data_IF_209951912161
#
_entry.id   IF_209951912161
#
_cell.length_a   1.000
_cell.length_b   1.000
_cell.length_c   1.000
_cell.angle_alpha   90.00
_cell.angle_beta   90.00
_cell.angle_gamma   90.00
#
_symmetry.space_group_name_H-M   'P 1'
#
loop_
_entity.id
_entity.type
_entity.pdbx_description
1 polymer ?
#
# COMPACT_ATOMS: atom_id res chain seq x y z
N UNK A 1 -6.72 -5.94 -17.42
CA UNK A 1 -6.03 -5.26 -17.38
C UNK A 1 -5.27 -4.06 -18.46
N UNK A 2 -5.03 -3.00 -18.36
CA UNK A 2 -4.95 -1.93 -19.44
C UNK A 2 -3.23 -1.61 -19.44
N UNK A 3 -2.58 -2.35 -20.73
CA UNK A 3 -1.32 -2.57 -20.34
C UNK A 3 -0.85 -1.00 -21.12
N UNK A 4 -1.54 0.09 -20.87
CA UNK A 4 -0.68 1.31 -21.20
C UNK A 4 -1.39 2.16 -19.82
N UNK A 5 -1.96 1.64 -18.68
CA UNK A 5 -2.01 2.81 -17.75
C UNK A 5 -0.75 1.86 -16.75
N UNK A 6 -0.32 3.15 -15.87
CA UNK A 6 0.55 2.59 -14.70
C UNK A 6 -0.24 2.13 -13.66
N UNK A 7 0.25 1.49 -12.42
CA UNK A 7 -0.31 0.62 -11.44
C UNK A 7 -0.13 1.27 -10.55
N UNK A 8 -0.40 1.65 -9.10
CA UNK A 8 -0.43 2.01 -8.02
C UNK A 8 -1.15 1.85 -6.78
N UNK A 9 -0.87 1.07 -5.42
CA UNK A 9 -1.54 0.56 -4.90
C UNK A 9 -0.84 -0.18 -3.37
N UNK A 10 -1.22 0.42 -2.14
CA UNK A 10 -0.90 -0.13 -0.60
C UNK A 10 -1.16 -1.53 -0.62
N UNK A 11 -0.39 -2.65 -0.74
CA UNK A 11 -0.74 -4.18 -0.53
C UNK A 11 -0.87 -4.16 1.33
N UNK A 12 -0.40 -3.14 2.04
CA UNK A 12 -0.67 -3.19 3.25
C UNK A 12 -1.98 -2.96 3.80
N UNK A 13 -2.39 -1.66 3.05
CA UNK A 13 -3.91 -1.48 2.82
C UNK A 13 -5.01 -2.42 2.99
N UNK A 14 -5.08 -3.25 1.72
CA UNK A 14 -5.69 -4.42 1.45
C UNK A 14 -5.71 -5.64 2.61
N UNK A 15 -4.21 -6.04 3.00
CA UNK A 15 -3.83 -6.85 3.95
C UNK A 15 -5.15 -6.24 4.74
N UNK A 16 -5.19 -5.28 5.65
CA UNK A 16 -5.40 -4.56 6.79
C UNK A 16 -6.56 -4.75 6.30
N UNK A 17 -7.99 -4.35 5.49
CA UNK A 17 -9.12 -4.44 5.22
C UNK A 17 -9.09 -5.49 4.88
N UNK A 18 -8.93 -6.78 4.07
CA UNK A 18 -9.25 -8.30 4.58
C UNK A 18 -8.84 -9.13 5.84
N UNK A 19 -7.55 -8.44 6.75
CA UNK A 19 -7.54 -9.04 7.84
C UNK A 19 -9.25 -8.61 8.99
N UNK A 20 -9.19 -7.34 8.86
CA UNK A 20 -10.74 -7.04 9.55
C UNK A 20 -11.58 -8.37 8.83
N UNK A 21 -11.74 -8.04 7.97
CA UNK A 21 -12.39 -9.34 7.80
C UNK A 21 -12.38 -11.07 8.31
N UNK A 22 -11.18 -11.52 8.10
CA UNK A 22 -10.69 -12.46 8.37
C UNK A 22 -10.73 -12.84 10.14
N UNK A 23 -10.59 -11.70 10.76
CA UNK A 23 -11.01 -11.73 12.21
C UNK A 23 -12.73 -12.13 12.73
N UNK A 24 -13.58 -11.74 11.58
CA UNK A 24 -14.70 -12.40 11.78
C UNK A 24 -15.03 -13.59 10.93
N UNK A 25 -14.47 -13.71 9.79
CA UNK A 25 -14.60 -15.19 9.25
C UNK A 25 -14.70 -16.48 10.10
N UNK A 26 -15.34 -17.42 9.42
CA UNK A 26 -15.44 -18.61 9.75
C UNK A 26 -15.31 -19.90 9.54
N UNK A 27 -15.16 -21.10 9.14
CA UNK A 27 -15.41 -22.24 8.23
C UNK A 27 -14.86 -21.82 6.87
N UNK A 28 -15.16 -22.28 5.78
CA UNK A 28 -14.56 -21.83 4.53
C UNK A 28 -14.01 -20.77 4.19
N UNK A 29 -14.72 -19.66 4.78
CA UNK A 29 -15.05 -18.48 4.36
C UNK A 29 -13.10 -17.83 5.21
N UNK A 30 -12.79 -18.40 6.28
CA UNK A 30 -11.85 -18.23 7.03
C UNK A 30 -10.63 -18.73 6.31
N UNK A 31 -10.97 -20.01 5.97
CA UNK A 31 -9.71 -21.28 5.06
C UNK A 31 -9.58 -19.93 3.80
N UNK A 32 -10.60 -19.97 3.05
CA UNK A 32 -9.98 -19.22 1.61
C UNK A 32 -9.53 -17.82 2.33
N UNK A 33 -9.81 -17.10 3.10
CA UNK A 33 -9.09 -15.97 3.03
C UNK A 33 -7.90 -16.29 3.51
N UNK A 34 -7.30 -16.85 4.17
CA UNK A 34 -6.04 -17.75 4.88
C UNK A 34 -5.03 -17.94 3.61
N UNK A 35 -5.79 -19.18 3.26
CA UNK A 35 -4.70 -18.96 1.76
C UNK A 35 -4.59 -18.03 0.95
N UNK A 36 -5.70 -17.19 0.62
CA UNK A 36 -5.14 -15.91 -0.46
C UNK A 36 -4.79 -15.21 0.11
N UNK A 37 -4.43 -15.04 1.42
CA UNK A 37 -3.66 -13.56 2.05
C UNK A 37 -2.23 -14.26 2.26
N UNK A 38 -2.33 -15.18 2.16
CA UNK A 38 -0.51 -16.03 2.08
C UNK A 38 -0.34 -16.41 3.48
N UNK A 39 -1.73 -16.39 4.45
CA UNK A 39 -1.53 -17.11 5.59
C UNK A 39 -0.50 -18.51 5.88
N UNK A 40 -0.99 -19.23 5.25
CA UNK A 40 -0.50 -20.70 5.03
C UNK A 40 0.63 -20.73 4.54
N UNK A 41 1.11 -20.30 3.55
CA UNK A 41 2.03 -20.41 2.99
C UNK A 41 3.64 -20.17 3.58
N UNK A 42 3.16 -19.08 4.92
CA UNK A 42 4.37 -18.73 6.04
C UNK A 42 3.99 -19.39 7.07
N UNK A 43 3.17 -20.44 7.14
CA UNK A 43 2.99 -21.19 8.03
C UNK A 43 2.06 -20.68 9.56
N UNK A 44 1.30 -19.58 9.15
CA UNK A 44 0.16 -18.58 10.92
C UNK A 44 -0.87 -19.71 10.13
N UNK A 45 -0.68 -20.70 10.70
CA UNK A 45 -2.24 -21.66 10.82
C UNK A 45 -3.41 -21.22 11.95
N UNK A 46 -2.76 -20.64 13.02
CA UNK A 46 -3.59 -19.85 14.09
C UNK A 46 -3.68 -18.80 13.74
N UNK A 47 -5.15 -18.81 14.07
CA UNK A 47 -6.20 -17.49 13.88
C UNK A 47 -5.14 -16.47 15.05
N UNK A 48 -5.30 -16.32 15.94
CA UNK A 48 -4.69 -16.03 16.73
C UNK A 48 -3.36 -14.92 16.59
N UNK A 49 -2.31 -16.10 16.24
CA UNK A 49 -0.68 -15.90 15.87
C UNK A 49 -1.33 -14.64 14.31
N UNK A 50 -2.04 -15.25 13.38
CA UNK A 50 -2.55 -14.00 11.95
C UNK A 50 -2.61 -12.74 12.61
N UNK A 51 -3.51 -12.80 13.91
CA UNK A 51 -4.35 -11.54 14.07
C UNK A 51 -2.94 -10.53 14.97
N UNK A 52 -2.46 -11.45 16.07
CA UNK A 52 -1.15 -10.75 16.18
C UNK A 52 -0.08 -10.51 15.47
N UNK A 53 -0.10 -10.89 14.41
CA UNK A 53 1.03 -10.45 13.26
C UNK A 53 0.34 -8.99 12.35
N UNK A 54 -0.87 -9.51 12.58
CA UNK A 54 -1.42 -8.15 11.28
C UNK A 54 -1.72 -6.52 12.69
N UNK A 55 -1.78 -7.40 14.07
CA UNK A 55 -1.44 -5.41 15.19
C UNK A 55 0.06 -4.94 15.14
N UNK A 56 1.19 -6.34 15.16
CA UNK A 56 2.40 -6.03 15.09
C UNK A 56 2.93 -5.24 13.52
N UNK A 57 2.36 -5.65 12.21
CA UNK A 57 2.50 -5.04 11.52
C UNK A 57 2.19 -3.62 11.10
N UNK A 58 1.23 -3.09 12.16
CA UNK A 58 0.12 -1.63 12.03
C UNK A 58 0.71 -1.31 12.76
N UNK A 59 1.71 -1.55 14.12
CA UNK A 59 2.47 -1.09 14.89
C UNK A 59 3.73 -0.78 14.13
N UNK A 60 4.29 -0.90 13.39
CA UNK A 60 5.48 -0.90 12.53
C UNK A 60 5.50 -0.03 11.76
N UNK A 61 4.43 0.75 11.55
CA UNK A 61 3.90 1.51 10.54
C UNK A 61 3.83 2.95 11.14
N UNK A 62 4.18 3.01 12.36
CA UNK A 62 3.79 4.20 12.87
C UNK A 62 5.73 4.87 12.98
N UNK A 63 6.00 5.85 12.84
CA UNK A 63 7.14 6.85 12.51
C UNK A 63 7.16 8.58 12.87
N UNK A 64 7.86 9.14 13.82
CA UNK A 64 7.80 9.89 13.94
C UNK A 64 8.25 10.73 12.67
N UNK A 65 9.19 10.60 12.07
CA UNK A 65 9.85 11.07 11.09
C UNK A 65 9.45 11.14 9.31
N UNK A 66 8.41 10.43 9.17
CA UNK A 66 7.28 10.37 8.31
C UNK A 66 6.38 10.15 8.84
N UNK A 67 5.65 11.01 7.83
CA UNK A 67 3.69 10.87 8.04
C UNK A 67 3.41 9.96 7.73
N UNK A 68 2.89 8.74 7.71
CA UNK A 68 2.53 7.30 7.47
C UNK A 68 1.38 7.20 8.38
N UNK A 69 0.11 7.66 7.85
CA UNK A 69 -1.00 7.75 8.63
C UNK A 69 -2.20 6.15 7.70
N UNK A 70 -2.34 5.76 8.85
CA UNK A 70 -3.19 4.52 8.28
C UNK A 70 -4.34 4.16 9.34
N UNK A 71 -5.39 4.79 8.65
CA UNK A 71 -6.94 4.66 9.21
C UNK A 71 -8.03 3.61 8.61
N UNK A 72 -8.72 2.73 9.78
CA UNK A 72 -9.35 1.53 9.66
C UNK A 72 -10.99 2.16 10.10
N UNK A 73 -11.50 1.97 9.38
CA UNK A 73 -13.52 2.13 9.77
C UNK A 73 -14.05 0.78 9.39
N UNK A 74 -15.21 0.06 9.97
CA UNK A 74 -15.99 -0.62 9.49
C UNK A 74 -17.52 0.06 9.97
N UNK A 75 -18.59 -0.13 8.94
CA UNK A 75 -19.41 0.43 9.30
C UNK A 75 -20.84 -0.42 8.84
N UNK A 76 -21.52 -0.77 9.98
CA UNK A 76 -22.21 -1.37 9.48
C UNK A 76 -24.06 -0.98 9.77
N UNK A 77 -24.77 -1.39 8.86
CA UNK A 77 -25.87 -1.19 9.15
C UNK A 77 -26.68 -1.41 10.58
N UNK A 78 -27.64 -0.71 11.15
CA UNK A 78 -28.03 -0.13 12.50
C UNK A 78 -29.01 -1.55 13.03
N UNK A 79 -29.48 -2.14 12.47
CA UNK A 79 -30.42 -3.25 12.59
C UNK A 79 -29.48 -4.89 12.62
N UNK A 80 -28.12 -4.70 12.24
CA UNK A 80 -27.61 -6.01 12.08
C UNK A 80 -26.35 -5.94 13.52
N UNK A 81 -26.63 -6.63 14.22
CA UNK A 81 -26.01 -6.69 15.71
C UNK A 81 -24.43 -7.38 15.24
N UNK A 82 -23.71 -6.72 15.38
CA UNK A 82 -22.18 -7.07 15.85
C UNK A 82 -21.45 -8.09 16.89
N UNK A 83 -21.28 -8.85 16.97
CA UNK A 83 -20.68 -9.84 18.08
C UNK A 83 -19.62 -8.86 18.60
N UNK A 84 -20.02 -8.78 19.95
CA UNK A 84 -18.69 -7.78 20.84
C UNK A 84 -17.35 -7.90 20.97
N UNK A 85 -17.24 -9.36 20.98
CA UNK A 85 -15.91 -10.03 20.57
C UNK A 85 -15.11 -9.77 19.39
N UNK A 86 -15.61 -9.63 18.53
CA UNK A 86 -15.40 -8.93 16.73
C UNK A 86 -15.08 -7.65 17.24
N UNK A 87 -16.34 -6.58 17.64
CA UNK A 87 -15.88 -5.39 18.52
C UNK A 87 -14.65 -4.78 18.56
N UNK A 88 -14.06 -6.09 19.88
CA UNK A 88 -13.44 -5.75 20.39
C UNK A 88 -11.56 -6.03 19.68
N UNK A 89 -11.84 -7.24 18.54
CA UNK A 89 -10.15 -7.48 18.05
C UNK A 89 -9.99 -6.36 16.65
N UNK A 90 -11.69 -5.58 16.50
CA UNK A 90 -11.33 -4.78 15.81
C UNK A 90 -10.81 -3.18 16.02
N UNK A 91 -11.10 -3.27 17.27
CA UNK A 91 -10.38 -2.05 18.28
C UNK A 91 -9.18 -2.16 18.62
N UNK A 92 -8.62 -4.04 19.57
CA UNK A 92 -7.35 -4.00 19.69
C UNK A 92 -5.91 -4.37 18.94
N UNK A 93 -6.95 -4.84 17.67
CA UNK A 93 -5.92 -5.13 16.70
C UNK A 93 -5.46 -3.88 15.44
N UNK A 94 -6.70 -3.39 14.84
CA UNK A 94 -6.65 -2.78 13.76
C UNK A 94 -6.97 -0.95 14.02
N UNK A 95 -7.07 -0.75 15.34
CA UNK A 95 -7.37 0.73 15.51
C UNK A 95 -8.48 1.04 14.88
N UNK A 96 -9.78 0.60 14.82
CA UNK A 96 -10.50 0.68 13.56
C UNK A 96 -11.46 1.28 14.44
N UNK A 97 -12.28 1.97 13.84
CA UNK A 97 -13.36 3.32 14.22
C UNK A 97 -14.55 2.08 14.02
N UNK A 98 -15.56 1.67 14.70
CA UNK A 98 -16.91 0.90 14.24
C UNK A 98 -18.03 2.15 14.62
N UNK A 99 -18.86 2.10 13.22
CA UNK A 99 -20.24 3.02 13.33
C UNK A 99 -21.25 2.12 13.14
N UNK A 100 -22.26 2.25 13.90
CA UNK A 100 -23.50 2.14 13.40
C UNK A 100 -24.43 2.99 12.43
N UNK A 101 -25.03 2.87 11.19
CA UNK A 101 -25.37 3.12 10.25
C UNK A 101 -26.69 3.00 9.50
N UNK A 102 -27.32 3.75 8.77
CA UNK A 102 -29.01 3.38 8.52
C UNK A 102 -28.30 3.41 6.48
N UNK A 103 -27.56 2.27 6.23
CA UNK A 103 -27.34 2.72 4.81
C UNK A 103 -28.62 2.90 3.82
N UNK A 104 -29.87 2.01 4.09
CA UNK A 104 -30.82 1.62 3.48
C UNK A 104 -31.61 2.99 3.49
N UNK A 105 -31.64 3.78 4.34
CA UNK A 105 -32.41 5.03 4.23
C UNK A 105 -31.85 6.20 4.65
N UNK A 106 -30.62 6.20 4.98
CA UNK A 106 -29.17 7.03 4.68
C UNK A 106 -28.04 6.84 4.18
N UNK A 107 -28.38 6.55 2.92
CA UNK A 107 -27.21 5.89 2.43
C UNK A 107 -26.12 7.75 1.43
N UNK A 108 -27.46 8.37 0.84
CA UNK A 108 -26.47 9.80 0.59
C UNK A 108 -25.57 9.99 1.63
N UNK A 109 -26.17 10.35 2.68
CA UNK A 109 -25.34 10.97 4.41
C UNK A 109 -24.53 10.35 4.62
N UNK A 110 -24.57 8.59 4.37
CA UNK A 110 -23.36 7.92 4.84
C UNK A 110 -22.10 8.05 4.16
N UNK A 111 -22.72 8.10 2.73
CA UNK A 111 -22.04 8.16 1.65
C UNK A 111 -20.79 9.24 1.78
N UNK A 112 -21.61 10.26 1.94
CA UNK A 112 -20.48 11.57 2.20
C UNK A 112 -19.72 11.89 3.81
N UNK A 113 -20.47 11.50 4.38
CA UNK A 113 -19.28 11.01 5.70
C UNK A 113 -18.65 10.06 5.75
N UNK A 114 -18.72 8.96 5.00
CA UNK A 114 -17.30 7.87 4.29
C UNK A 114 -16.62 8.52 3.87
N UNK A 115 -17.20 9.47 2.54
CA UNK A 115 -16.05 10.18 1.64
C UNK A 115 -15.16 11.66 2.41
N UNK A 116 -15.99 12.11 3.11
CA UNK A 116 -15.28 13.07 3.99
C UNK A 116 -14.16 12.80 4.89
N UNK A 117 -14.13 11.72 5.83
CA UNK A 117 -13.39 10.85 6.88
C UNK A 117 -12.28 10.37 5.66
N UNK A 118 -12.29 9.53 4.29
CA UNK A 118 -11.38 9.05 3.59
C UNK A 118 -10.97 10.83 3.12
N UNK A 119 -11.11 11.32 3.16
CA UNK A 119 -10.44 12.80 2.02
C UNK A 119 -9.72 13.26 3.43
N UNK A 120 -10.23 12.74 4.79
CA UNK A 120 -9.56 13.62 6.03
C UNK A 120 -8.55 13.34 6.36
N UNK A 121 -8.45 11.84 6.08
CA UNK A 121 -7.44 10.55 6.45
C UNK A 121 -5.96 10.43 5.58
N UNK A 122 -7.01 10.89 4.25
CA UNK A 122 -5.60 10.98 3.22
C UNK A 122 -5.24 12.40 3.16
N UNK A 123 -5.46 13.13 3.68
CA UNK A 123 -5.06 14.49 3.68
C UNK A 123 -5.46 14.98 2.05
N UNK A 124 -6.87 15.11 1.67
CA UNK A 124 -7.23 15.31 0.18
C UNK A 124 -6.89 14.95 -0.70
N UNK A 125 -6.12 13.43 -0.90
CA UNK A 125 -5.83 13.08 -1.80
C UNK A 125 -6.41 12.07 -2.30
N UNK A 126 -7.20 11.54 -1.89
CA UNK A 126 -8.82 10.56 -2.16
C UNK A 126 -9.70 11.55 -1.98
N UNK A 127 -10.74 11.95 -3.00
CA UNK A 127 -11.55 12.54 -2.61
C UNK A 127 -12.86 12.17 -2.19
N UNK A 128 -12.77 10.81 -2.83
CA UNK A 128 -14.44 9.66 -2.10
C UNK A 128 -13.81 8.36 -2.58
N UNK A 129 -14.43 7.25 -2.09
CA UNK A 129 -15.01 5.97 -2.53
C UNK A 129 -16.11 4.90 -2.46
N UNK A 130 -17.08 5.89 -1.89
CA UNK A 130 -18.45 5.74 -2.18
C UNK A 130 -19.36 6.63 -3.14
N UNK A 131 -20.13 6.13 -4.19
CA UNK A 131 -20.54 7.22 -5.06
C UNK A 131 -21.45 7.98 -3.99
N UNK A 132 -21.80 9.15 -4.49
CA UNK A 132 -22.40 10.03 -3.58
C UNK A 132 -24.10 10.28 -4.67
N UNK A 133 -24.51 10.23 -3.59
CA UNK A 133 -26.54 10.58 -3.65
C UNK A 133 -27.10 9.18 -4.48
N UNK A 134 -26.19 7.70 -4.51
CA UNK A 134 -26.52 6.38 -4.82
C UNK A 134 -27.56 5.95 -3.53
N UNK A 135 -28.41 4.98 -3.51
CA UNK A 135 -28.91 4.00 -2.26
C UNK A 135 -27.78 3.36 -2.06
N UNK A 136 -27.38 3.11 -0.73
CA UNK A 136 -26.81 2.15 -0.51
C UNK A 136 -27.40 1.02 0.13
N UNK A 137 -27.03 -0.62 -0.32
CA UNK A 137 -27.64 -1.44 0.11
C UNK A 137 -26.40 -2.33 0.38
N UNK A 138 -26.10 -1.94 1.69
CA UNK A 138 -25.01 -2.60 2.01
C UNK A 138 -25.54 -2.93 3.63
N UNK A 139 -25.01 -4.23 4.20
CA UNK A 139 -25.19 -4.60 5.50
C UNK A 139 -23.65 -4.12 6.76
N UNK A 140 -22.34 -4.34 5.93
CA UNK A 140 -21.22 -4.30 6.58
C UNK A 140 -19.89 -3.34 5.38
N UNK A 141 -19.63 -2.38 5.35
CA UNK A 141 -18.48 -1.98 4.88
C UNK A 141 -16.67 -1.57 5.48
N UNK A 142 -16.33 -2.25 5.25
CA UNK A 142 -14.82 -2.42 5.64
C UNK A 142 -14.05 -1.21 4.70
N UNK A 143 -13.36 -0.33 5.08
CA UNK A 143 -12.54 0.93 4.54
C UNK A 143 -11.58 0.88 5.52
N UNK A 144 -9.89 1.06 4.64
CA UNK A 144 -8.88 1.19 4.99
C UNK A 144 -8.54 3.17 4.48
N UNK A 145 -7.92 3.62 4.72
CA UNK A 145 -6.96 4.64 4.43
C UNK A 145 -5.55 4.59 4.74
N UNK A 146 -4.60 5.26 3.50
CA UNK A 146 -3.49 5.04 3.73
C UNK A 146 -3.22 6.31 3.37
N UNK A 147 -1.88 6.82 4.21
CA UNK A 147 -1.18 8.31 3.62
C UNK A 147 0.08 8.37 3.68
N UNK A 148 1.06 8.33 3.06
CA UNK A 148 2.32 8.54 3.05
C UNK A 148 2.85 10.15 2.80
N UNK A 149 3.51 10.69 3.49
CA UNK A 149 4.75 11.49 2.75
C UNK A 149 5.80 11.54 3.90
N UNK A 150 6.98 10.97 2.79
CA UNK A 150 8.50 11.14 3.34
C UNK A 150 8.89 11.97 3.15
N UNK A 151 10.30 12.93 3.75
CA UNK A 151 10.97 13.88 2.65
C UNK A 151 12.40 12.82 2.49
N UNK A 152 12.97 13.10 0.91
CA UNK A 152 14.39 12.04 1.40
C UNK A 152 15.80 12.68 1.94
N UNK A 153 16.12 11.38 2.36
CA UNK A 153 17.47 11.95 3.30
C UNK A 153 18.10 13.03 2.46
N UNK A 154 18.69 13.10 0.78
CA UNK A 154 19.43 13.72 -0.13
C UNK A 154 17.95 14.13 -0.75
N UNK A 155 17.57 15.49 -0.79
CA UNK A 155 16.73 16.02 -1.61
C UNK A 155 17.42 16.30 -3.16
N UNK A 156 16.37 15.91 -4.12
CA UNK A 156 16.77 16.38 -5.67
C UNK A 156 16.66 17.94 -5.38
N UNK A 157 17.78 18.31 -6.11
CA UNK A 157 17.59 20.28 -6.12
C UNK A 157 16.84 20.39 -7.57
N UNK A 158 15.33 21.30 -7.30
CA UNK A 158 14.24 21.89 -8.26
C UNK A 158 15.09 22.38 -9.31
N UNK A 159 16.17 23.24 -8.94
CA UNK A 159 16.33 23.79 -10.28
C UNK A 159 17.81 23.07 -11.38
N UNK A 160 17.93 22.31 -11.03
CA UNK A 160 18.56 21.04 -11.70
C UNK A 160 17.69 19.65 -12.72
N UNK A 161 16.47 19.75 -12.24
CA UNK A 161 15.22 19.57 -13.17
C UNK A 161 15.01 19.96 -14.64
N UNK A 162 15.28 18.82 -15.02
CA UNK A 162 15.37 19.51 -16.66
C UNK A 162 14.26 18.19 -17.67
N UNK A 163 13.82 18.37 -18.98
CA UNK A 163 13.21 17.69 -19.40
C UNK A 163 13.97 17.12 -20.21
N UNK A 164 13.77 15.22 -19.89
CA UNK A 164 14.24 13.91 -20.41
C UNK A 164 13.86 13.46 -21.15
N UNK A 165 14.15 12.61 -22.24
CA UNK A 165 13.25 11.53 -22.83
C UNK A 165 13.35 10.61 -21.79
N UNK A 166 11.79 9.49 -21.86
CA UNK A 166 11.00 8.68 -21.10
C UNK A 166 11.08 8.17 -22.05
N UNK A 167 11.06 6.49 -22.21
CA UNK A 167 10.07 5.68 -23.02
C UNK A 167 8.74 5.02 -22.50
N UNK A 168 7.56 5.49 -23.45
CA UNK A 168 6.45 4.73 -22.43
C UNK A 168 6.31 3.84 -23.10
N UNK A 169 6.13 2.86 -21.97
CA UNK A 169 6.12 1.14 -22.68
C UNK A 169 7.38 0.96 -22.78
N UNK A 170 8.62 1.08 -22.79
CA UNK A 170 9.98 1.18 -23.68
C UNK A 170 10.32 1.46 -25.28
N UNK A 171 9.15 2.43 -25.56
CA UNK A 171 8.97 1.99 -27.32
C UNK A 171 8.96 3.69 -27.41
N UNK A 172 7.59 4.56 -27.17
CA UNK A 172 7.26 5.73 -26.96
C UNK A 172 7.92 6.70 -26.35
N UNK A 173 8.86 7.34 -27.08
CA UNK A 173 9.49 8.72 -26.20
C UNK A 173 8.97 10.06 -26.02
N UNK A 174 8.68 9.97 -24.75
CA UNK A 174 7.80 11.43 -24.77
C UNK A 174 8.98 12.46 -23.97
N UNK A 175 9.16 13.82 -23.50
CA UNK A 175 9.49 14.14 -22.55
C UNK A 175 9.07 14.61 -21.34
N UNK A 176 9.79 14.26 -20.63
CA UNK A 176 9.67 14.40 -19.03
C UNK A 176 10.33 15.40 -18.17
N UNK A 177 9.86 15.64 -17.17
CA UNK A 177 11.05 16.41 -16.24
C UNK A 177 11.85 15.34 -15.30
N UNK A 178 12.91 15.36 -15.52
CA UNK A 178 13.65 14.48 -14.56
C UNK A 178 14.73 15.30 -13.45
N UNK A 179 14.19 14.82 -12.40
CA UNK A 179 15.31 14.58 -11.33
C UNK A 179 16.51 14.34 -11.64
N UNK A 180 17.85 14.68 -11.03
CA UNK A 180 19.02 14.12 -10.85
C UNK A 180 19.95 14.45 -9.83
N UNK A 181 20.77 13.44 -9.26
CA UNK A 181 22.03 13.20 -8.14
C UNK A 181 22.59 12.93 -8.41
N UNK A 182 23.95 12.68 -7.92
CA UNK A 182 25.26 11.91 -7.83
C UNK A 182 25.35 12.00 -6.09
N UNK A 183 25.17 10.84 -5.96
CA UNK A 183 25.97 10.30 -4.24
C UNK A 183 25.78 9.15 -4.61
N UNK A 184 26.05 8.55 -2.85
CA UNK A 184 26.37 7.07 -2.77
C UNK A 184 24.83 6.86 -2.34
N UNK A 185 23.98 5.70 -2.91
CA UNK A 185 23.18 4.88 -2.63
C UNK A 185 23.19 3.29 -2.07
N UNK A 186 22.72 2.88 -1.74
CA UNK A 186 22.33 1.51 -1.81
C UNK A 186 22.00 1.04 -3.06
N UNK A 187 22.95 0.26 -3.58
CA UNK A 187 22.64 0.30 -5.49
C UNK A 187 22.82 -1.82 -5.80
N UNK A 188 22.39 -2.10 -6.52
CA UNK A 188 22.82 -4.08 -6.81
C UNK A 188 22.23 -3.68 -8.34
N UNK A 189 23.27 -4.76 -8.76
CA UNK A 189 22.66 -5.53 -10.10
C UNK A 189 22.31 -6.67 -9.71
N UNK A 190 20.89 -6.98 -10.57
CA UNK A 190 20.11 -8.08 -10.70
C UNK A 190 20.06 -8.85 -11.51
N UNK A 191 21.42 -9.89 -11.80
CA UNK A 191 21.70 -10.65 -12.86
C UNK A 191 20.30 -11.52 -13.63
N UNK A 192 20.12 -11.97 -12.20
CA UNK A 192 18.56 -12.92 -12.66
C UNK A 192 17.49 -12.81 -13.01
N UNK A 193 17.28 -11.46 -12.89
CA UNK A 193 16.33 -10.45 -13.09
C UNK A 193 16.51 -9.52 -14.37
N UNK A 194 18.01 -9.10 -14.91
CA UNK A 194 18.04 -8.63 -15.82
C UNK A 194 18.00 -6.89 -16.00
N UNK A 195 18.18 -6.62 -14.27
CA UNK A 195 17.75 -5.59 -13.80
C UNK A 195 18.71 -4.78 -13.00
N UNK A 196 18.54 -3.40 -12.25
CA UNK A 196 19.17 -3.04 -11.34
C UNK A 196 18.09 -2.32 -10.33
N UNK A 197 18.70 -2.62 -8.73
CA UNK A 197 17.86 -1.90 -7.82
C UNK A 197 18.41 -0.72 -7.28
N UNK A 198 18.07 0.65 -6.89
CA UNK A 198 18.39 0.86 -6.19
C UNK A 198 17.69 1.53 -4.89
N UNK A 199 17.89 1.70 -4.01
CA UNK A 199 16.73 2.26 -2.54
C UNK A 199 17.57 3.40 -2.58
N UNK A 200 16.34 4.36 -2.38
CA UNK A 200 16.35 6.03 -1.63
C UNK A 200 16.00 6.33 -0.73
N UNK A 201 15.93 6.79 0.35
CA UNK A 201 16.00 6.58 1.69
C UNK A 201 15.26 7.77 2.16
N UNK A 202 14.18 7.80 2.82
CA UNK A 202 13.77 9.06 3.70
C UNK A 202 14.18 8.97 5.44
N UNK A 203 13.78 9.90 5.46
CA UNK A 203 14.56 10.97 6.89
C UNK A 203 13.86 9.65 7.51
N UNK A 204 14.80 10.11 8.49
CA UNK A 204 14.23 9.05 9.98
C UNK A 204 14.94 7.52 9.77
N UNK A 205 15.36 7.00 8.46
CA UNK A 205 16.02 5.68 8.66
C UNK A 205 15.11 4.70 8.85
N UNK A 206 13.88 4.46 8.91
CA UNK A 206 12.79 3.49 8.72
C UNK A 206 11.99 3.40 7.47
N UNK A 207 11.62 4.52 6.34
CA UNK A 207 11.31 4.14 5.36
C UNK A 207 12.43 4.54 4.25
N UNK A 208 12.15 3.50 2.74
CA UNK A 208 12.78 4.26 1.67
C UNK A 208 11.92 3.46 0.29
N UNK A 209 12.25 4.41 -0.37
CA UNK A 209 11.67 3.78 -2.25
C UNK A 209 12.68 2.99 -2.44
N UNK A 210 12.48 1.62 -3.06
CA UNK A 210 13.24 0.78 -3.97
C UNK A 210 12.52 0.82 -5.32
N UNK A 211 13.38 1.39 -6.06
CA UNK A 211 13.67 1.33 -7.96
C UNK A 211 13.84 0.23 -8.34
N UNK A 212 13.21 -1.31 -8.69
CA UNK A 212 14.41 -1.82 -9.89
C UNK A 212 13.74 -1.52 -11.27
N UNK A 213 14.94 -0.95 -11.87
CA UNK A 213 14.63 -0.58 -13.25
C UNK A 213 15.57 -2.10 -14.12
N UNK A 214 14.44 -2.41 -15.29
CA UNK A 214 14.96 -3.09 -16.44
C UNK A 214 16.30 -3.40 -16.93
N UNK A 215 16.97 -3.65 -17.26
CA UNK A 215 18.28 -3.59 -18.59
C UNK A 215 17.45 -2.94 -20.07
N UNK A 216 16.74 -3.80 -20.54
CA UNK A 216 15.79 -3.53 -21.48
C UNK A 216 14.45 -2.20 -21.39
N UNK A 217 14.69 -1.76 -22.34
CA UNK A 217 13.51 -0.57 -22.13
C UNK A 217 11.76 -1.45 -21.93
N UNK A 218 11.94 -2.54 -23.02
CA UNK A 218 11.07 -3.01 -22.85
C UNK A 218 10.73 -4.34 -21.88
N UNK A 219 12.17 -4.43 -21.20
CA UNK A 219 11.83 -5.61 -19.68
C UNK A 219 10.58 -5.79 -18.61
N UNK A 220 10.36 -4.65 -18.45
CA UNK A 220 9.23 -4.08 -17.24
C UNK A 220 8.42 -5.41 -17.10
N UNK A 221 7.72 -6.20 -17.97
CA UNK A 221 6.83 -7.55 -18.25
C UNK A 221 7.65 -8.45 -17.26
N UNK A 222 8.43 -8.80 -18.25
CA UNK A 222 9.49 -9.70 -17.25
C UNK A 222 10.07 -9.77 -16.33
N UNK A 223 10.62 -8.64 -16.06
CA UNK A 223 11.19 -8.05 -14.36
C UNK A 223 9.47 -8.56 -13.62
N UNK A 224 8.62 -8.11 -13.93
CA UNK A 224 7.20 -8.38 -12.53
C UNK A 224 7.05 -9.37 -13.00
N UNK A 225 6.92 -10.57 -14.18
CA UNK A 225 6.97 -12.06 -14.29
C UNK A 225 7.90 -12.87 -13.14
N UNK A 226 9.16 -12.22 -12.77
CA UNK A 226 10.29 -12.74 -12.24
C UNK A 226 10.24 -12.21 -10.85
N UNK A 227 9.35 -11.32 -10.07
CA UNK A 227 9.08 -10.94 -8.76
C UNK A 227 8.62 -12.23 -8.05
N UNK A 228 9.30 -12.61 -6.77
CA UNK A 228 9.28 -13.05 -6.39
C UNK A 228 9.27 -13.49 -4.76
N UNK A 229 9.16 -13.36 -3.83
CA UNK A 229 8.90 -13.38 -1.85
C UNK A 229 10.60 -13.50 -2.19
N UNK A 230 11.03 -14.55 -2.41
CA UNK A 230 12.61 -14.91 -2.30
C UNK A 230 13.53 -14.12 -3.07
N UNK A 231 13.31 -13.58 -4.04
CA UNK A 231 13.62 -11.96 -5.04
C UNK A 231 13.72 -11.19 -4.20
N UNK A 232 12.59 -10.65 -3.64
CA UNK A 232 12.65 -9.51 -3.08
C UNK A 232 13.56 -9.29 -1.70
N UNK A 233 13.33 -10.54 -1.36
CA UNK A 233 14.85 -10.55 -0.27
C UNK A 233 15.86 -10.80 -0.49
N UNK A 234 16.32 -11.31 -1.64
CA UNK A 234 17.69 -11.27 -2.06
C UNK A 234 17.72 -9.60 -2.71
N UNK A 235 16.91 -8.89 -3.08
CA UNK A 235 17.24 -7.47 -3.46
C UNK A 235 18.12 -6.92 -2.03
N UNK A 236 16.91 -7.05 -1.16
CA UNK A 236 17.61 -6.16 0.29
C UNK A 236 18.44 -6.74 0.70
N UNK A 237 18.86 -7.76 -0.01
CA UNK A 237 20.42 -8.44 1.17
C UNK A 237 21.76 -7.96 0.05
N UNK A 238 21.62 -7.67 -1.22
CA UNK A 238 22.39 -7.61 -2.22
C UNK A 238 23.03 -5.67 -2.64
N UNK A 239 21.85 -5.23 -1.55
CA UNK A 239 22.01 -3.93 -1.55
C UNK A 239 23.75 -3.47 -1.54
N UNK A 240 24.86 -2.51 -1.82
CA UNK A 240 25.72 -2.18 -1.11
C UNK A 240 25.96 -0.60 -1.58
N UNK A 241 26.42 0.15 -0.46
CA UNK A 241 26.39 1.47 -0.79
C UNK A 241 27.75 1.61 -1.66
N UNK A 242 26.94 2.25 -3.06
CA UNK A 242 28.07 2.68 -4.61
C UNK A 242 27.51 3.75 -5.18
N UNK A 243 28.61 4.57 -5.67
CA UNK A 243 28.47 6.03 -6.22
C UNK A 243 26.99 5.71 -7.34
N UNK A 244 26.64 6.34 -7.47
CA UNK A 244 25.34 6.57 -8.17
C UNK A 244 24.79 7.98 -9.23
N UNK A 245 24.60 7.54 -10.49
CA UNK A 245 24.12 8.98 -11.09
C UNK A 245 22.53 8.43 -11.48
N UNK A 246 21.89 9.04 -10.54
CA UNK A 246 20.75 8.51 -10.18
C UNK A 246 19.81 9.97 -11.30
N UNK A 247 19.04 9.16 -12.23
CA UNK A 247 18.01 10.04 -12.77
C UNK A 247 16.75 9.74 -12.38
N UNK A 248 15.61 10.38 -12.10
CA UNK A 248 14.44 9.93 -11.73
C UNK A 248 13.16 10.92 -12.42
N UNK A 249 12.46 10.40 -13.27
CA UNK A 249 11.20 11.44 -13.81
C UNK A 249 10.56 11.89 -12.87
#
# INVERSE_FOLDING_TARGET
>A
QNPSSNVFFSPTSIAAAFGMAYAGARGSSEAELASVLGHDQVGLTEKSRVLAAYKHLLELMSSPNVTLEVANMVLAQNSFQIAESYIQQLHDIFDAELRSVDFANEGPRVAAEVNAWVRGKTRGKIDGILPEGQPLDMILFIVNAVYFKGAWVTKFDPARTVNKPFLNLGTTEVSKPAMHLTRRFPYARLGALHAAAVEIPYSGDKFSMVVLLPDSPTGLAALRDGLSLAVLEDVGSKLSSEMVVLRLP
#
